data_IF_409102817682
#
_entry.id   IF_409102817682
#
_cell.length_a   1.000
_cell.length_b   1.000
_cell.length_c   1.000
_cell.angle_alpha   90.00
_cell.angle_beta   90.00
_cell.angle_gamma   90.00
#
_symmetry.space_group_name_H-M   'P 1'
#
loop_
_entity.id
_entity.type
_entity.pdbx_description
1 polymer ?
#
# COMPACT_ATOMS: atom_id res chain seq x y z
N UNK A 1 10.85 42.51 6.36
CA UNK A 1 10.02 41.28 6.47
C UNK A 1 10.88 40.73 5.45
N UNK A 2 9.81 41.39 4.06
CA UNK A 2 9.30 41.06 3.27
C UNK A 2 11.03 40.82 1.97
N UNK A 3 11.43 41.83 2.45
CA UNK A 3 13.25 42.01 1.72
C UNK A 3 14.10 41.10 2.27
N UNK A 4 13.98 40.83 3.35
CA UNK A 4 14.50 40.05 4.12
C UNK A 4 14.57 38.12 3.77
N UNK A 5 13.15 38.40 3.58
CA UNK A 5 12.78 37.02 3.20
C UNK A 5 13.36 36.87 1.93
N UNK A 6 13.10 37.39 1.30
CA UNK A 6 13.93 37.76 -0.59
C UNK A 6 15.54 37.58 -0.52
N UNK A 7 15.94 38.32 0.87
CA UNK A 7 17.68 38.15 0.93
C UNK A 7 18.40 36.44 1.20
N UNK A 8 16.84 36.26 2.08
CA UNK A 8 16.96 34.53 2.10
C UNK A 8 17.01 33.26 1.24
N UNK A 9 16.05 33.66 0.40
CA UNK A 9 15.84 33.15 -1.40
C UNK A 9 17.40 33.04 -2.00
N UNK A 10 18.06 32.73 -1.03
CA UNK A 10 19.82 32.41 -1.37
C UNK A 10 19.81 31.09 -2.39
N UNK A 11 20.71 31.05 -3.25
CA UNK A 11 20.93 30.02 -4.10
C UNK A 11 20.98 28.58 -3.07
N UNK A 12 21.27 28.77 -1.56
CA UNK A 12 21.32 27.71 -1.40
C UNK A 12 19.86 27.31 -0.52
N UNK A 13 19.19 27.96 -0.52
CA UNK A 13 17.75 27.59 -0.44
C UNK A 13 17.13 26.94 -1.28
N UNK A 14 17.33 27.51 -2.98
CA UNK A 14 16.81 26.53 -3.60
C UNK A 14 17.09 25.47 -4.33
N UNK A 15 18.81 25.11 -3.29
CA UNK A 15 19.34 23.54 -4.07
C UNK A 15 19.09 22.80 -2.73
N UNK A 16 18.48 23.68 -1.18
CA UNK A 16 18.12 22.77 -0.58
C UNK A 16 16.64 22.28 -0.81
N UNK A 17 15.28 23.48 -1.52
CA UNK A 17 14.68 22.80 -1.77
C UNK A 17 14.60 21.63 -2.56
N UNK A 18 15.48 21.80 -3.79
CA UNK A 18 14.84 21.08 -5.02
C UNK A 18 15.65 19.39 -4.10
N UNK A 19 16.46 19.51 -3.80
CA UNK A 19 17.31 18.38 -2.89
C UNK A 19 15.54 17.43 -1.54
N UNK A 20 15.02 18.23 -1.23
CA UNK A 20 14.27 17.75 -0.18
C UNK A 20 12.85 17.69 -0.88
N UNK A 21 12.20 18.09 -1.89
CA UNK A 21 11.58 17.81 -3.07
C UNK A 21 12.02 16.27 -3.44
N UNK A 22 13.41 16.17 -3.96
CA UNK A 22 13.76 14.80 -5.04
C UNK A 22 13.31 13.72 -3.67
N UNK A 23 13.94 13.99 -2.15
CA UNK A 23 13.94 13.06 -1.14
C UNK A 23 12.19 12.51 -0.98
N UNK A 24 11.46 13.53 -1.06
CA UNK A 24 9.92 13.43 -0.63
C UNK A 24 9.26 12.64 -1.99
N UNK A 25 9.88 13.01 -3.18
CA UNK A 25 9.44 11.79 -3.97
C UNK A 25 9.92 10.67 -4.06
N UNK A 26 11.02 10.77 -3.64
CA UNK A 26 11.57 9.32 -3.52
C UNK A 26 11.09 8.23 -2.59
N UNK A 27 11.25 9.17 -1.34
CA UNK A 27 10.20 7.94 -0.10
C UNK A 27 8.85 7.84 -0.29
N UNK A 28 8.08 8.80 -0.90
CA UNK A 28 6.67 8.45 -1.38
C UNK A 28 6.70 7.51 -2.55
N UNK A 29 7.86 7.31 -3.42
CA UNK A 29 7.60 6.30 -4.27
C UNK A 29 7.98 5.19 -4.05
N UNK A 30 8.95 4.97 -3.24
CA UNK A 30 9.55 4.00 -2.83
C UNK A 30 8.68 3.34 -1.95
N UNK A 31 8.11 3.78 -0.68
CA UNK A 31 7.53 3.11 -0.09
C UNK A 31 5.72 3.31 -0.28
N UNK A 32 5.38 3.59 -1.16
CA UNK A 32 3.95 3.45 -2.01
C UNK A 32 4.11 2.01 -2.79
N UNK A 33 5.66 1.93 -3.44
CA UNK A 33 6.04 0.86 -4.53
C UNK A 33 5.78 -0.84 -3.74
N UNK A 34 6.38 -0.45 -2.48
CA UNK A 34 6.59 -1.62 -1.42
C UNK A 34 5.06 -1.88 -0.43
N UNK A 35 4.15 -0.78 -0.64
CA UNK A 35 3.08 -0.84 0.03
C UNK A 35 2.10 -2.12 -0.73
N UNK A 36 2.17 -1.66 -1.90
CA UNK A 36 1.02 -1.93 -3.02
C UNK A 36 1.80 -3.50 -3.62
N UNK A 37 3.17 -3.64 -3.44
CA UNK A 37 3.56 -5.27 -3.51
C UNK A 37 3.10 -6.23 -2.65
N UNK A 38 2.89 -5.59 -1.16
CA UNK A 38 2.47 -6.50 -0.26
C UNK A 38 1.04 -6.44 -0.14
N UNK A 39 0.37 -5.15 0.11
CA UNK A 39 -0.71 -5.23 0.35
C UNK A 39 -2.13 -5.23 -1.07
N UNK A 40 -1.18 -5.61 -2.18
CA UNK A 40 -2.29 -5.68 -3.04
C UNK A 40 -2.52 -7.28 -2.97
N UNK A 41 -1.53 -8.26 -3.27
CA UNK A 41 -1.48 -9.88 -2.55
C UNK A 41 -2.37 -10.62 -1.34
N UNK A 42 -2.47 -9.49 -0.25
CA UNK A 42 -3.40 -9.46 0.83
C UNK A 42 -4.41 -9.04 1.02
N UNK A 43 -4.94 -8.00 0.18
CA UNK A 43 -6.13 -7.58 -0.21
C UNK A 43 -7.05 -8.50 -1.46
N UNK A 44 -6.56 -8.93 -2.09
CA UNK A 44 -6.94 -9.70 -2.77
C UNK A 44 -7.31 -11.20 -2.02
N UNK A 45 -5.91 -12.03 -1.44
CA UNK A 45 -6.35 -12.93 -0.56
C UNK A 45 -7.60 -12.93 0.34
N UNK A 46 -7.42 -11.69 0.53
CA UNK A 46 -8.45 -10.99 2.14
C UNK A 46 -9.69 -11.60 1.07
N UNK A 47 -10.01 -10.92 -0.23
CA UNK A 47 -11.09 -10.94 -0.80
C UNK A 47 -11.49 -12.40 -1.07
N UNK A 48 -10.93 -13.08 -1.97
CA UNK A 48 -10.91 -14.63 -2.36
C UNK A 48 -10.90 -15.62 -1.13
N UNK A 49 -10.97 -15.39 0.33
CA UNK A 49 -11.29 -16.09 1.23
C UNK A 49 -11.95 -15.68 2.08
N UNK A 50 -13.28 -14.95 1.27
CA UNK A 50 -14.60 -14.20 2.19
C UNK A 50 -15.37 -15.81 1.86
N UNK A 51 -16.77 -15.27 2.48
CA UNK A 51 -18.09 -16.69 2.41
C UNK A 51 -18.36 -15.97 0.76
N UNK A 52 -18.51 -17.06 0.15
CA UNK A 52 -19.47 -17.25 -1.52
C UNK A 52 -18.00 -17.26 -2.55
N UNK A 53 -16.96 -17.04 -2.16
CA UNK A 53 -15.63 -16.84 -2.32
C UNK A 53 -14.66 -18.08 -2.81
N UNK A 54 -13.81 -18.35 -4.35
CA UNK A 54 -13.04 -19.17 -4.35
C UNK A 54 -12.27 -19.74 -3.63
N UNK A 55 -11.38 -19.33 -2.47
CA UNK A 55 -10.90 -19.95 -1.53
C UNK A 55 -11.68 -19.87 -0.24
N UNK A 56 -12.76 -19.91 -0.04
CA UNK A 56 -13.44 -19.60 0.99
C UNK A 56 -13.09 -20.62 1.91
N UNK A 57 -12.82 -19.91 3.24
CA UNK A 57 -12.14 -20.22 4.42
C UNK A 57 -12.37 -18.81 5.48
N UNK A 58 -13.43 -19.12 6.24
CA UNK A 58 -13.80 -18.47 7.27
C UNK A 58 -12.65 -17.87 8.37
N UNK A 59 -11.60 -19.08 8.62
CA UNK A 59 -10.52 -18.62 9.71
C UNK A 59 -9.83 -17.98 9.07
N UNK A 60 -9.08 -17.95 8.22
CA UNK A 60 -7.96 -17.74 7.34
C UNK A 60 -8.50 -16.04 7.26
N UNK A 61 -9.97 -16.02 6.44
CA UNK A 61 -10.70 -14.53 6.32
C UNK A 61 -10.62 -13.60 7.45
N UNK A 62 -11.13 -14.05 8.67
CA UNK A 62 -11.25 -13.69 9.42
C UNK A 62 -9.57 -13.14 10.20
N UNK A 63 -9.04 -14.10 10.30
CA UNK A 63 -7.45 -13.53 10.92
C UNK A 63 -6.87 -12.51 9.92
N UNK A 64 -6.85 -12.29 8.38
CA UNK A 64 -6.36 -11.34 7.32
C UNK A 64 -7.04 -9.99 7.96
N UNK A 65 -8.56 -10.32 7.88
CA UNK A 65 -9.82 -8.73 8.19
C UNK A 65 -8.87 -8.20 9.77
N UNK A 66 -8.42 -9.04 10.71
CA UNK A 66 -7.68 -8.59 12.21
C UNK A 66 -6.59 -7.98 11.41
N UNK A 67 -5.77 -8.44 10.71
CA UNK A 67 -4.58 -7.72 10.76
C UNK A 67 -4.95 -6.70 9.94
N UNK A 68 -5.42 -6.64 9.16
CA UNK A 68 -5.70 -5.23 8.04
C UNK A 68 -6.25 -4.31 9.12
N UNK A 69 -7.52 -4.60 9.96
CA UNK A 69 -7.69 -3.41 10.89
C UNK A 69 -7.01 -3.06 11.86
N UNK A 70 -6.28 -4.02 12.26
CA UNK A 70 -4.94 -3.77 13.18
C UNK A 70 -4.38 -2.50 13.15
N UNK A 71 -3.41 -3.24 11.81
CA UNK A 71 -2.67 -2.40 11.19
C UNK A 71 -3.21 -0.84 10.62
N UNK A 72 -4.60 -0.52 10.26
CA UNK A 72 -5.05 0.38 9.97
C UNK A 72 -5.65 1.50 10.90
N UNK A 73 -5.43 0.57 12.32
CA UNK A 73 -6.09 1.79 13.58
C UNK A 73 -4.44 2.04 14.32
N UNK A 74 -3.44 1.47 13.94
CA UNK A 74 -2.46 2.01 14.49
C UNK A 74 -1.96 3.29 13.64
N UNK A 75 -1.90 4.75 15.22
CA UNK A 75 -1.29 5.93 14.39
C UNK A 75 0.19 5.83 13.65
N UNK A 76 0.82 6.53 12.64
CA UNK A 76 1.55 6.46 12.29
C UNK A 76 2.87 6.46 12.86
N UNK A 77 2.99 8.11 13.55
CA UNK A 77 4.34 8.02 14.87
C UNK A 77 3.99 7.15 15.44
N UNK A 78 3.20 6.09 16.19
CA UNK A 78 3.15 4.86 16.98
C UNK A 78 4.05 3.76 16.24
N UNK A 79 3.58 3.61 15.23
CA UNK A 79 3.95 2.54 14.31
C UNK A 79 5.42 2.80 14.38
N UNK A 80 6.52 3.94 13.50
CA UNK A 80 7.30 4.38 13.28
C UNK A 80 8.13 4.10 14.71
N UNK A 81 7.63 4.86 15.67
CA UNK A 81 8.59 4.28 17.31
C UNK A 81 8.65 2.80 17.30
N UNK A 82 7.50 1.84 17.02
CA UNK A 82 7.51 0.51 17.59
C UNK A 82 8.80 -0.09 16.12
N UNK A 83 8.63 0.00 15.18
CA UNK A 83 9.85 0.12 14.31
C UNK A 83 11.51 0.30 13.70
N UNK A 84 11.62 1.20 14.93
CA UNK A 84 12.92 1.78 15.19
C UNK A 84 13.65 0.61 15.28
N UNK A 85 13.79 0.04 16.31
CA UNK A 85 14.41 -1.35 16.00
C UNK A 85 14.59 -2.55 14.89
N UNK A 86 13.36 -2.56 14.39
CA UNK A 86 13.50 -3.31 13.19
C UNK A 86 14.12 -2.67 11.93
N UNK A 87 14.28 -0.80 11.83
CA UNK A 87 14.34 -0.23 10.70
C UNK A 87 15.93 -0.59 10.90
N UNK A 88 16.51 -0.11 12.07
CA UNK A 88 18.16 -0.23 12.31
C UNK A 88 19.06 -1.65 11.90
N UNK A 89 18.07 -2.85 12.43
CA UNK A 89 18.02 -4.31 12.04
C UNK A 89 18.77 -4.50 10.66
N UNK A 90 17.14 -4.07 9.54
CA UNK A 90 17.41 -3.85 8.57
C UNK A 90 18.61 -3.02 7.57
N UNK A 91 18.45 -2.01 8.07
CA UNK A 91 19.41 -0.80 7.47
C UNK A 91 20.67 -0.27 8.45
N UNK A 92 20.76 -0.63 9.22
CA UNK A 92 21.77 -0.35 10.19
C UNK A 92 22.28 1.25 11.14
N UNK A 93 20.77 1.75 10.53
CA UNK A 93 20.14 2.98 10.43
C UNK A 93 19.49 3.02 10.84
N UNK A 94 18.36 4.47 11.78
CA UNK A 94 17.17 4.66 11.86
C UNK A 94 17.11 6.61 11.62
N UNK A 95 17.86 6.64 10.31
CA UNK A 95 17.96 8.21 9.94
C UNK A 95 18.28 7.98 8.77
N UNK A 96 17.64 9.25 7.84
CA UNK A 96 17.87 9.09 6.68
C UNK A 96 16.39 8.92 5.99
N UNK A 97 16.54 8.94 4.87
CA UNK A 97 15.42 9.02 3.54
C UNK A 97 15.32 7.39 3.74
N UNK A 98 16.00 6.59 2.94
CA UNK A 98 16.24 4.96 2.75
C UNK A 98 15.60 4.34 4.26
N UNK A 99 16.07 5.01 5.11
CA UNK A 99 15.05 4.54 6.52
C UNK A 99 13.31 5.03 6.82
N UNK A 100 13.58 5.75 6.42
CA UNK A 100 12.11 6.39 6.54
C UNK A 100 10.94 5.88 5.76
N UNK A 101 11.43 4.95 4.63
CA UNK A 101 10.61 3.87 3.53
C UNK A 101 9.56 3.04 4.46
N UNK A 102 10.34 2.24 5.46
CA UNK A 102 10.29 0.93 6.00
C UNK A 102 8.82 1.10 7.02
N UNK A 103 8.65 2.42 7.61
CA UNK A 103 7.60 2.57 8.66
C UNK A 103 6.78 3.21 7.59
N UNK A 104 6.85 3.89 6.76
CA UNK A 104 5.64 3.98 5.96
C UNK A 104 5.17 3.11 4.67
N UNK A 105 6.05 2.28 4.25
CA UNK A 105 5.31 1.35 3.79
C UNK A 105 4.66 0.25 4.51
N UNK A 106 4.92 0.02 5.69
CA UNK A 106 4.38 -1.09 6.71
C UNK A 106 3.28 -0.31 7.13
N UNK A 107 3.09 1.06 7.26
CA UNK A 107 1.89 2.10 7.29
C UNK A 107 0.63 1.71 5.99
N UNK A 108 1.31 1.87 5.46
CA UNK A 108 0.29 2.12 4.01
C UNK A 108 0.08 0.72 3.90
N UNK A 109 0.55 -0.47 3.69
CA UNK A 109 0.06 -1.64 3.21
C UNK A 109 -1.36 -2.46 3.59
N UNK A 110 -1.67 -2.12 5.32
CA UNK A 110 -3.20 -2.41 5.34
C UNK A 110 -4.00 -1.93 4.62
N UNK A 111 -3.71 -0.43 4.58
CA UNK A 111 -4.69 0.74 3.96
C UNK A 111 -4.76 -0.16 2.22
N UNK A 112 -3.21 -0.35 1.44
CA UNK A 112 -3.50 -0.52 0.53
C UNK A 112 -4.85 -2.15 -0.02
N UNK A 113 -4.66 -3.17 1.31
CA UNK A 113 -5.01 -4.18 0.92
C UNK A 113 -6.84 -3.86 1.04
N UNK A 114 -6.73 -3.09 2.03
CA UNK A 114 -8.48 -2.83 2.67
C UNK A 114 -9.06 -2.44 0.70
N UNK A 115 -7.98 -1.28 0.29
CA UNK A 115 -8.69 -0.60 -0.82
C UNK A 115 -8.85 -1.56 -1.96
N UNK A 116 -7.95 -2.55 -2.18
CA UNK A 116 -7.55 -3.74 -3.28
C UNK A 116 -8.88 -4.64 -2.67
N UNK A 117 -9.14 -5.47 -1.17
CA UNK A 117 -10.41 -5.85 -1.39
C UNK A 117 -11.85 -5.30 -1.49
N UNK A 118 -11.81 -4.22 -0.93
CA UNK A 118 -13.49 -3.08 -1.72
C UNK A 118 -13.16 -3.37 -3.11
N UNK A 119 -12.29 -3.06 -3.73
CA UNK A 119 -12.64 -2.72 -5.11
C UNK A 119 -12.86 -4.14 -5.65
N UNK A 120 -12.20 -4.98 -5.02
CA UNK A 120 -13.25 -6.58 -5.64
C UNK A 120 -14.42 -6.97 -5.42
N UNK A 121 -14.80 -6.46 -4.35
CA UNK A 121 -16.07 -6.64 -4.18
C UNK A 121 -17.65 -5.87 -4.63
N UNK A 122 -16.98 -4.77 -5.36
CA UNK A 122 -17.74 -4.18 -5.99
C UNK A 122 -17.74 -4.70 -7.54
N UNK A 123 -17.00 -5.52 -7.81
CA UNK A 123 -17.20 -6.09 -9.08
C UNK A 123 -18.39 -6.91 -9.21
N UNK A 124 -19.90 -7.39 -9.82
CA UNK A 124 -20.92 -8.05 -10.32
C UNK A 124 -20.20 -9.82 -10.22
N UNK A 125 -20.79 -10.20 -8.81
CA UNK A 125 -20.19 -11.95 -8.72
C UNK A 125 -20.97 -12.58 -9.71
N UNK A 126 -21.55 -12.13 -11.19
CA UNK A 126 -21.44 -12.55 -12.52
C UNK A 126 -20.14 -12.80 -13.64
N UNK A 127 -19.39 -12.01 -12.96
CA UNK A 127 -17.97 -12.10 -13.72
C UNK A 127 -16.84 -13.23 -13.01
N UNK A 128 -17.17 -13.46 -11.68
CA UNK A 128 -16.66 -14.28 -11.40
C UNK A 128 -16.87 -15.60 -11.21
N UNK A 129 -18.25 -16.07 -11.97
CA UNK A 129 -18.87 -16.88 -11.76
C UNK A 129 -18.80 -17.81 -13.33
N UNK A 130 -18.72 -16.66 -14.37
CA UNK A 130 -18.32 -16.67 -15.84
C UNK A 130 -17.32 -17.23 -16.03
N UNK A 131 -16.20 -16.35 -15.28
CA UNK A 131 -14.54 -17.01 -15.45
C UNK A 131 -14.22 -18.08 -14.92
N UNK A 132 -15.02 -18.66 -13.79
CA UNK A 132 -14.92 -19.90 -13.23
C UNK A 132 -15.63 -21.12 -14.23
N UNK A 133 -16.75 -20.68 -14.92
CA UNK A 133 -17.11 -21.87 -16.00
C UNK A 133 -16.61 -21.64 -17.45
N UNK A 134 -15.76 -20.95 -17.54
CA UNK A 134 -14.69 -20.63 -18.45
C UNK A 134 -13.53 -21.77 -18.15
N UNK A 135 -13.11 -21.84 -17.60
CA UNK A 135 -11.83 -22.80 -16.79
C UNK A 135 -10.43 -21.78 -16.45
N UNK A 136 -11.08 -20.72 -16.24
CA UNK A 136 -9.94 -20.18 -16.33
C UNK A 136 -9.54 -20.42 -14.62
N UNK A 137 -7.90 -20.06 -14.58
CA UNK A 137 -6.98 -20.71 -13.29
C UNK A 137 -7.83 -19.11 -12.48
N UNK A 138 -7.34 -19.37 -11.21
CA UNK A 138 -7.36 -18.27 -10.20
C UNK A 138 -6.88 -17.18 -10.52
N UNK A 139 -5.20 -17.20 -11.01
CA UNK A 139 -4.94 -16.13 -11.77
C UNK A 139 -4.75 -15.47 -13.10
N UNK A 140 -5.31 -15.97 -13.79
CA UNK A 140 -6.30 -15.68 -14.94
C UNK A 140 -8.10 -14.94 -15.04
N UNK A 141 -8.29 -14.96 -13.70
CA UNK A 141 -9.39 -14.39 -13.48
C UNK A 141 -9.19 -12.79 -12.26
N UNK A 142 -7.89 -13.12 -11.66
CA UNK A 142 -7.63 -11.82 -10.85
C UNK A 142 -6.97 -11.09 -12.74
N UNK A 143 -6.30 -11.48 -13.41
CA UNK A 143 -5.38 -11.03 -14.41
C UNK A 143 -6.53 -9.80 -15.14
N UNK A 144 -7.66 -11.00 -15.61
CA UNK A 144 -8.61 -10.21 -16.76
C UNK A 144 -9.58 -9.24 -15.90
N UNK A 145 -9.76 -9.56 -14.74
CA UNK A 145 -10.94 -8.68 -13.60
C UNK A 145 -10.26 -7.06 -13.54
N UNK A 146 -8.52 -6.82 -13.41
CA UNK A 146 -7.61 -5.79 -13.39
C UNK A 146 -8.04 -5.20 -14.81
N UNK A 147 -7.73 -5.74 -15.89
CA UNK A 147 -7.55 -5.38 -17.04
C UNK A 147 -8.93 -4.22 -17.60
N UNK A 148 -9.85 -5.04 -16.98
CA UNK A 148 -11.21 -4.55 -17.71
C UNK A 148 -12.13 -3.31 -17.33
N UNK A 149 -11.46 -2.79 -16.19
CA UNK A 149 -11.76 -1.26 -15.44
C UNK A 149 -11.23 -0.17 -16.47
N UNK A 150 -10.71 -0.82 -17.19
CA UNK A 150 -10.13 0.47 -17.96
C UNK A 150 -10.78 0.87 -19.42
N UNK A 151 -11.92 0.28 -19.52
CA UNK A 151 -12.90 0.02 -20.47
C UNK A 151 -14.43 0.11 -20.75
N UNK A 152 -15.05 1.18 -18.76
CA UNK A 152 -16.05 1.20 -19.19
C UNK A 152 -16.38 2.83 -19.05
N UNK A 153 -17.19 3.90 -20.11
CA UNK A 153 -17.13 5.38 -19.97
C UNK A 153 -18.02 5.72 -18.80
#
# INVERSE_FOLDING_TARGET
MWNDFLTQLTPQMWQAVWVSTYETVYISFASTLLAVLVGLPFGVLTFLTGKGEILQNSRLNLMLNIIINIGRSIPFIILLIILLPFTRFVLNTTLGTTAAIIPLSICAMPFVARLTANALVEIPKGLTEAAKAMGATNWQIIRNSIYRKRYQP
#
